data_IF_573951463996
#
_entry.id   IF_573951463996
#
_cell.length_a   1.000
_cell.length_b   1.000
_cell.length_c   1.000
_cell.angle_alpha   90.00
_cell.angle_beta   90.00
_cell.angle_gamma   90.00
#
_symmetry.space_group_name_H-M   'P 1'
#
loop_
_entity.id
_entity.type
_entity.pdbx_description
1 polymer ?
#
# COMPACT_ATOMS: atom_id res chain seq x y z
N UNK A 1 -3.20 -22.58 0.95
CA UNK A 1 -2.33 -22.40 -0.02
C UNK A 1 -1.42 -24.12 -0.39
N UNK A 2 -1.33 -24.37 -1.61
CA UNK A 2 -0.67 -25.17 -2.19
C UNK A 2 -0.02 -25.27 -2.88
N UNK A 3 1.45 -25.41 -2.50
CA UNK A 3 2.39 -25.16 -3.26
C UNK A 3 2.95 -26.85 -3.88
N UNK A 4 3.20 -26.84 -4.99
CA UNK A 4 4.03 -28.11 -5.86
C UNK A 4 5.33 -27.94 -6.34
N UNK A 5 6.51 -28.59 -5.85
CA UNK A 5 7.45 -28.25 -6.14
C UNK A 5 8.04 -29.08 -7.62
N UNK A 6 9.12 -28.78 -8.64
CA UNK A 6 9.46 -29.55 -9.14
C UNK A 6 9.13 -28.90 -10.71
N UNK A 7 9.28 -29.44 -11.99
CA UNK A 7 9.43 -29.27 -13.65
C UNK A 7 8.13 -28.17 -13.72
N UNK A 8 7.14 -28.09 -13.13
CA UNK A 8 5.78 -28.00 -13.39
C UNK A 8 5.18 -27.46 -12.29
N UNK A 9 6.03 -27.09 -11.33
CA UNK A 9 5.46 -26.49 -9.78
C UNK A 9 5.18 -25.24 -10.05
N UNK A 10 4.52 -24.30 -8.85
CA UNK A 10 3.98 -22.84 -8.86
C UNK A 10 3.11 -22.73 -8.28
N UNK A 11 2.49 -21.68 -7.66
CA UNK A 11 1.74 -21.29 -6.96
C UNK A 11 0.19 -21.83 -7.60
N UNK A 12 -0.66 -21.69 -6.88
CA UNK A 12 -2.50 -22.04 -6.88
C UNK A 12 -3.43 -21.53 -6.89
N UNK A 13 -3.49 -20.10 -7.20
CA UNK A 13 -4.82 -19.73 -6.44
C UNK A 13 -6.03 -20.68 -6.04
N UNK A 14 -6.35 -19.80 -4.49
CA UNK A 14 -7.28 -21.04 -4.28
C UNK A 14 -8.29 -20.44 -3.24
N UNK A 15 -8.41 -19.16 -3.53
CA UNK A 15 -9.53 -18.00 -2.95
C UNK A 15 -10.74 -17.42 -4.00
N UNK A 16 -11.76 -16.66 -3.97
CA UNK A 16 -12.74 -16.12 -4.84
C UNK A 16 -11.88 -14.48 -5.08
N UNK A 17 -11.21 -14.76 -6.38
CA UNK A 17 -11.01 -13.51 -6.66
C UNK A 17 -11.89 -11.62 -6.30
N UNK A 18 -12.99 -12.14 -6.15
CA UNK A 18 -14.30 -10.94 -5.70
C UNK A 18 -13.94 -10.63 -4.46
N UNK A 19 -13.15 -11.55 -3.49
CA UNK A 19 -13.61 -11.27 -2.06
C UNK A 19 -11.83 -10.50 -1.83
N UNK A 20 -10.94 -10.42 -2.56
CA UNK A 20 -9.93 -10.09 -2.39
C UNK A 20 -9.75 -8.42 -2.97
N UNK A 21 -9.57 -7.30 -1.95
CA UNK A 21 -9.52 -6.20 -2.47
C UNK A 21 -7.80 -6.18 -2.74
N UNK A 22 -7.53 -4.89 -3.99
CA UNK A 22 -6.08 -4.65 -3.96
C UNK A 22 -5.74 -4.03 -3.40
N UNK A 23 -6.43 -3.12 -2.54
CA UNK A 23 -5.75 -2.58 -0.95
C UNK A 23 -5.07 -3.03 -0.19
N UNK A 24 -5.79 -4.44 0.13
CA UNK A 24 -5.09 -5.57 1.32
C UNK A 24 -3.97 -6.24 -0.04
N UNK A 25 -3.61 -6.14 -1.01
CA UNK A 25 -2.44 -6.73 -1.77
C UNK A 25 -1.60 -5.47 -1.70
N UNK A 26 -1.66 -4.20 -1.44
CA UNK A 26 -1.25 -3.06 -1.19
C UNK A 26 -0.71 -2.82 -0.23
N UNK A 27 -1.31 -3.08 1.27
CA UNK A 27 -0.89 -3.44 2.42
C UNK A 27 0.31 -4.48 2.53
N UNK A 28 0.19 -5.54 1.64
CA UNK A 28 1.32 -6.75 1.94
C UNK A 28 2.03 -6.90 1.42
N UNK A 29 2.51 -6.10 -0.35
CA UNK A 29 3.59 -5.83 -1.09
C UNK A 29 4.12 -4.14 -0.37
N UNK A 30 3.27 -3.24 0.05
CA UNK A 30 4.22 -2.23 0.71
C UNK A 30 4.95 -2.81 2.06
N UNK A 31 6.18 -3.09 2.18
CA UNK A 31 6.78 -3.39 3.05
C UNK A 31 6.85 -2.17 4.14
N UNK A 32 6.74 -2.07 5.26
CA UNK A 32 6.80 -1.04 6.05
C UNK A 32 7.16 -0.39 6.36
N UNK A 33 8.86 0.23 5.24
CA UNK A 33 9.87 0.91 5.46
C UNK A 33 9.33 2.47 5.01
N UNK A 34 7.71 2.29 4.45
CA UNK A 34 7.66 3.73 4.22
C UNK A 34 6.97 5.11 5.64
N UNK A 35 7.15 3.82 6.63
CA UNK A 35 6.37 4.13 7.87
C UNK A 35 7.50 4.23 9.20
N UNK A 36 8.66 3.59 8.88
CA UNK A 36 9.82 4.27 9.44
C UNK A 36 10.63 5.11 9.24
N UNK A 37 9.86 6.98 9.28
CA UNK A 37 10.93 7.50 10.18
C UNK A 37 11.57 8.24 8.67
N UNK A 38 11.09 8.63 7.44
CA UNK A 38 11.75 9.14 6.73
C UNK A 38 11.81 10.72 6.80
N UNK A 39 10.89 11.36 8.04
CA UNK A 39 11.21 12.66 8.39
C UNK A 39 11.58 13.08 10.08
N UNK A 40 12.86 13.04 9.88
CA UNK A 40 13.71 13.27 11.75
C UNK A 40 12.94 14.69 11.79
N UNK A 41 12.97 15.23 13.32
CA UNK A 41 12.96 15.97 14.00
C UNK A 41 14.30 16.84 13.71
N UNK A 42 14.28 18.22 13.76
CA UNK A 42 16.12 18.13 13.93
C UNK A 42 16.27 18.55 15.43
N UNK A 43 17.65 18.10 15.77
CA UNK A 43 18.22 17.93 17.39
C UNK A 43 18.32 19.57 17.79
N UNK A 44 18.41 20.76 16.89
CA UNK A 44 18.38 22.23 17.05
C UNK A 44 17.02 22.71 17.61
N UNK A 45 16.45 22.91 18.54
CA UNK A 45 15.46 23.70 18.84
C UNK A 45 15.10 24.81 18.46
N UNK A 46 15.93 26.39 17.72
CA UNK A 46 15.91 27.56 17.21
C UNK A 46 15.08 27.51 16.08
N UNK A 47 15.17 26.62 15.15
CA UNK A 47 14.58 26.53 14.00
C UNK A 47 12.93 25.63 14.10
N UNK A 48 12.29 26.57 13.70
CA UNK A 48 10.46 26.36 14.50
C UNK A 48 9.91 25.66 13.52
N UNK A 49 10.85 25.80 11.88
CA UNK A 49 10.28 24.82 10.78
C UNK A 49 10.52 23.58 11.30
N UNK A 50 12.24 22.98 11.46
CA UNK A 50 12.82 21.85 11.89
C UNK A 50 12.23 21.02 12.70
N UNK A 51 11.76 21.54 13.89
CA UNK A 51 11.37 20.89 14.78
C UNK A 51 10.35 20.15 14.48
N UNK A 52 9.13 21.22 13.52
CA UNK A 52 7.73 20.66 13.45
C UNK A 52 7.42 19.51 12.07
N UNK A 53 8.50 19.65 11.24
CA UNK A 53 8.54 19.34 10.37
C UNK A 53 8.41 17.65 10.00
N UNK A 54 8.70 17.26 11.05
CA UNK A 54 9.05 15.76 11.39
C UNK A 54 7.56 15.58 11.14
N UNK A 55 6.87 15.64 12.67
CA UNK A 55 5.74 15.65 12.47
C UNK A 55 4.68 15.88 11.66
N UNK A 56 4.60 16.93 10.77
CA UNK A 56 3.93 17.43 10.34
C UNK A 56 3.92 16.84 8.74
N UNK A 57 5.02 16.44 8.23
CA UNK A 57 4.46 15.98 7.21
C UNK A 57 4.90 14.30 7.48
N UNK A 58 5.30 13.64 8.35
CA UNK A 58 4.76 12.39 8.78
C UNK A 58 3.33 11.79 8.70
N UNK A 59 2.08 12.55 9.57
CA UNK A 59 0.72 12.74 9.47
C UNK A 59 0.69 12.61 7.80
N UNK A 60 0.87 13.92 7.36
CA UNK A 60 0.49 13.93 5.77
C UNK A 60 0.91 12.67 5.22
N UNK A 61 1.63 11.87 5.30
CA UNK A 61 2.43 10.93 4.60
C UNK A 61 1.25 9.65 4.95
N UNK A 62 0.69 9.68 6.41
CA UNK A 62 -0.21 8.75 6.96
C UNK A 62 -1.42 8.89 6.33
N UNK A 63 -1.84 10.01 5.68
CA UNK A 63 -3.55 10.49 5.49
C UNK A 63 -3.05 10.27 3.88
N UNK A 64 -1.94 10.36 2.72
CA UNK A 64 -1.88 9.98 1.58
C UNK A 64 -1.98 8.42 1.65
N UNK A 65 -1.13 7.56 2.46
CA UNK A 65 -1.43 5.91 2.63
C UNK A 65 -2.98 5.69 2.75
N UNK A 66 -3.53 6.24 3.54
CA UNK A 66 -4.92 5.87 3.63
C UNK A 66 -5.87 6.30 2.88
N UNK A 67 -5.07 7.10 1.87
CA UNK A 67 -6.10 7.32 0.89
C UNK A 67 -6.16 6.59 -0.09
N UNK A 68 -4.69 5.95 -0.56
CA UNK A 68 -4.08 5.29 -1.54
C UNK A 68 -4.95 4.08 -1.24
N UNK A 69 -5.03 3.34 0.08
CA UNK A 69 -5.11 1.96 0.61
C UNK A 69 -7.04 2.41 0.16
N UNK A 70 -7.67 3.33 0.64
CA UNK A 70 -9.12 3.61 0.27
C UNK A 70 -9.18 3.62 -1.09
N UNK A 71 -8.68 3.76 -1.90
CA UNK A 71 -8.30 3.89 -3.74
C UNK A 71 -8.36 2.47 -3.96
N UNK A 72 -7.35 1.87 -3.76
CA UNK A 72 -7.07 0.07 -4.47
C UNK A 72 -8.70 -0.66 -3.67
N UNK A 73 -8.77 -0.12 -2.47
CA UNK A 73 -10.15 -0.77 -1.47
C UNK A 73 -11.51 -1.02 -2.96
N UNK A 74 -11.49 0.18 -3.81
CA UNK A 74 -12.84 0.10 -4.48
C UNK A 74 -12.57 -1.08 -5.77
N UNK A 75 -11.12 -1.62 -5.26
CA UNK A 75 -11.01 -2.84 -6.33
C UNK A 75 -10.97 -3.86 -5.93
N UNK A 76 -11.10 -5.06 -6.73
CA UNK A 76 -11.24 -6.62 -5.95
C UNK A 76 -9.95 -7.10 -7.26
N UNK A 77 -9.09 -8.36 -6.87
CA UNK A 77 -8.33 -9.11 -7.96
C UNK A 77 -9.97 -9.53 -9.27
N UNK A 78 -10.55 -9.21 -9.20
CA UNK A 78 -11.49 -10.14 -10.27
C UNK A 78 -11.69 -8.49 -11.06
N UNK A 79 -11.84 -7.62 -10.31
CA UNK A 79 -11.90 -6.39 -11.42
C UNK A 79 -10.32 -6.07 -12.29
N UNK A 80 -9.28 -6.60 -11.69
CA UNK A 80 -7.62 -6.77 -12.46
C UNK A 80 -8.71 -7.65 -13.67
N UNK A 81 -8.49 -9.19 -13.05
CA UNK A 81 -8.73 -10.01 -14.42
C UNK A 81 -9.62 -9.78 -15.65
N UNK A 82 -10.44 -9.08 -15.45
CA UNK A 82 -12.10 -8.80 -16.35
C UNK A 82 -11.32 -7.57 -16.63
N UNK A 83 -10.53 -6.93 -16.42
CA UNK A 83 -9.84 -5.68 -17.77
C UNK A 83 -10.34 -4.90 -17.51
N UNK A 84 -10.83 -3.67 -16.29
CA UNK A 84 -11.90 -2.37 -16.53
C UNK A 84 -11.24 -1.42 -17.14
N UNK A 85 -11.89 -0.84 -17.68
CA UNK A 85 -11.70 -0.03 -18.65
C UNK A 85 -11.27 1.13 -17.99
N UNK A 86 -10.53 1.69 -17.82
CA UNK A 86 -10.33 3.43 -16.39
C UNK A 86 -10.68 3.97 -18.02
N UNK A 87 -12.01 4.42 -17.84
CA UNK A 87 -12.34 5.61 -18.51
C UNK A 87 -12.00 6.45 -17.48
N UNK A 88 -10.84 6.95 -18.17
CA UNK A 88 -10.43 9.00 -17.93
C UNK A 88 -11.09 9.92 -17.98
N UNK A 89 -12.28 10.41 -16.95
CA UNK A 89 -12.98 11.12 -17.11
C UNK A 89 -11.76 12.83 -16.91
#
# INVERSE_FOLDING_TARGET
>A
MSTTAGKQGGYQWQGDPKEVRLGEIFLLVSEDERLEKAFKEAADPTCLVSTRMGSVMGKLQEEQIQQQINFYNKRTIQDMIDGVQTECH
#
